data_IF_915302252934
#
_entry.id   IF_915302252934
#
_cell.length_a   1.000
_cell.length_b   1.000
_cell.length_c   1.000
_cell.angle_alpha   90.00
_cell.angle_beta   90.00
_cell.angle_gamma   90.00
#
_symmetry.space_group_name_H-M   'P 1'
#
loop_
_entity.id
_entity.type
_entity.pdbx_description
1 polymer ?
#
# COMPACT_ATOMS: atom_id res chain seq x y z
N UNK A 1 9.86 0.08 22.31
CA UNK A 1 9.35 -0.36 21.01
C UNK A 1 8.41 0.11 20.66
N UNK A 2 7.78 0.72 19.38
CA UNK A 2 6.96 1.23 18.59
C UNK A 2 5.75 0.11 18.92
N UNK A 3 4.77 0.17 19.70
CA UNK A 3 3.15 -0.86 19.98
C UNK A 3 2.62 -0.87 18.65
N UNK A 4 2.55 -2.49 17.96
CA UNK A 4 1.89 -2.19 16.91
C UNK A 4 -0.18 -2.30 17.29
N UNK A 5 -0.57 -0.96 17.16
CA UNK A 5 -1.74 -0.31 17.21
C UNK A 5 -2.97 -0.92 16.12
N UNK A 6 -2.42 -0.69 15.07
CA UNK A 6 -3.10 -1.35 13.63
C UNK A 6 -2.60 -2.48 12.63
N UNK A 7 -3.85 -2.74 12.48
CA UNK A 7 -3.02 -3.80 10.87
C UNK A 7 -2.55 -2.56 10.44
N UNK A 8 -0.78 -3.18 9.65
CA UNK A 8 -0.46 -2.36 8.31
C UNK A 8 -0.43 -3.51 6.83
N UNK A 9 -0.35 -2.26 6.12
CA UNK A 9 0.22 -2.81 4.53
C UNK A 9 1.20 -2.46 4.26
N UNK A 10 1.75 -3.17 3.16
CA UNK A 10 2.85 -2.50 2.86
C UNK A 10 2.79 -2.28 1.25
N UNK A 11 3.48 -0.53 1.56
CA UNK A 11 3.21 0.77 0.44
C UNK A 11 4.69 1.14 -0.13
N UNK A 12 4.46 1.10 -1.87
CA UNK A 12 5.83 1.27 -2.36
C UNK A 12 6.00 2.79 -3.81
N UNK A 13 6.39 2.79 -4.26
CA UNK A 13 6.56 3.43 -5.63
C UNK A 13 6.85 1.99 -6.14
N UNK A 14 6.84 1.95 -7.65
CA UNK A 14 6.96 1.00 -8.54
C UNK A 14 7.77 2.08 -9.35
N UNK A 15 9.33 1.44 -9.77
CA UNK A 15 10.16 1.98 -10.46
C UNK A 15 10.51 2.55 -11.21
N UNK A 16 9.82 1.41 -12.48
CA UNK A 16 9.21 1.84 -13.68
C UNK A 16 8.26 3.02 -13.83
N UNK A 17 7.27 3.43 -13.80
CA UNK A 17 6.46 4.40 -13.59
C UNK A 17 6.07 5.40 -12.49
N UNK A 18 6.52 5.19 -10.96
CA UNK A 18 6.17 5.67 -10.04
C UNK A 18 4.85 5.46 -9.38
N UNK A 19 4.27 4.13 -10.09
CA UNK A 19 2.53 4.48 -9.60
C UNK A 19 2.92 4.33 -8.03
N UNK A 20 2.28 4.32 -7.15
CA UNK A 20 1.67 3.75 -5.95
C UNK A 20 1.07 2.51 -6.05
N UNK A 21 1.84 1.45 -5.25
CA UNK A 21 1.90 -0.20 -5.26
C UNK A 21 1.81 -0.67 -3.72
N UNK A 22 1.16 -1.89 -3.83
CA UNK A 22 0.61 -2.26 -2.56
C UNK A 22 1.50 -3.54 -2.71
N UNK A 23 1.75 -4.49 -1.42
CA UNK A 23 2.86 -5.68 -1.88
C UNK A 23 0.91 -6.68 -1.26
N UNK A 24 0.68 -7.59 -2.05
CA UNK A 24 -0.37 -8.51 -2.45
C UNK A 24 0.23 -9.61 -2.08
N UNK A 25 -0.81 -11.06 -2.16
CA UNK A 25 -0.31 -12.12 -2.11
C UNK A 25 0.64 -12.96 -3.08
N UNK A 26 0.84 -12.67 -4.14
CA UNK A 26 1.10 -12.80 -5.27
C UNK A 26 2.23 -11.82 -5.96
N UNK A 27 2.66 -10.74 -5.43
CA UNK A 27 3.37 -9.39 -5.70
C UNK A 27 2.82 -7.97 -5.66
N UNK A 28 3.47 -7.45 -6.30
CA UNK A 28 2.75 -5.62 -6.14
C UNK A 28 1.51 -5.92 -6.92
N UNK A 29 0.87 -5.14 -6.39
CA UNK A 29 -0.60 -4.49 -6.37
C UNK A 29 -1.08 -3.26 -6.89
N UNK A 30 -1.59 -2.74 -7.38
CA UNK A 30 -1.99 -1.42 -7.65
C UNK A 30 -3.21 -0.99 -7.11
N UNK A 31 -4.07 -2.09 -6.44
CA UNK A 31 -5.23 -1.86 -5.71
C UNK A 31 -4.74 -2.21 -4.16
N UNK A 32 -5.12 -1.06 -3.32
CA UNK A 32 -4.66 -1.09 -1.95
C UNK A 32 -5.87 -2.53 -1.59
N UNK A 33 -7.12 -2.52 -1.70
CA UNK A 33 -7.85 -3.68 -1.56
C UNK A 33 -7.43 -4.82 -1.49
N UNK A 34 -6.72 -5.43 -2.33
CA UNK A 34 -5.94 -6.72 -2.80
C UNK A 34 -4.68 -6.66 -1.68
N UNK A 35 -4.37 -5.79 -1.18
CA UNK A 35 -2.81 -5.66 -0.28
C UNK A 35 -3.14 -7.00 0.96
N UNK A 36 -1.90 -7.24 1.25
CA UNK A 36 -1.60 -7.95 2.14
C UNK A 36 -1.59 -7.69 3.30
N UNK A 37 -2.53 -7.85 4.03
CA UNK A 37 -2.98 -7.52 5.84
C UNK A 37 -1.53 -8.18 6.89
N UNK A 38 -0.63 -7.26 7.11
CA UNK A 38 -0.47 -7.51 8.50
C UNK A 38 -1.26 -6.96 9.56
N UNK A 39 -1.29 -8.29 10.52
CA UNK A 39 -2.37 -8.42 12.16
C UNK A 39 -1.20 -8.52 13.20
N UNK A 40 -0.10 -8.24 12.98
CA UNK A 40 0.53 -8.59 13.96
C UNK A 40 2.16 -7.96 13.49
N UNK A 41 3.00 -7.62 14.77
CA UNK A 41 4.43 -6.72 14.48
C UNK A 41 5.11 -7.97 13.78
N UNK A 42 5.15 -9.01 14.45
CA UNK A 42 6.12 -10.36 13.15
C UNK A 42 6.09 -10.46 11.38
N UNK A 43 4.54 -10.72 11.61
CA UNK A 43 3.94 -10.38 10.10
C UNK A 43 4.60 -8.73 9.73
N UNK A 44 4.35 -8.00 9.95
CA UNK A 44 4.67 -6.23 9.26
C UNK A 44 5.71 -6.60 9.24
N UNK A 45 7.30 -6.91 10.19
CA UNK A 45 8.61 -7.13 9.82
C UNK A 45 8.72 -8.31 8.73
N UNK A 46 8.05 -9.00 8.77
CA UNK A 46 7.90 -9.92 7.40
C UNK A 46 7.72 -9.31 6.24
N UNK A 47 6.51 -8.38 6.03
CA UNK A 47 6.29 -7.09 4.69
C UNK A 47 7.67 -6.40 4.65
N UNK A 48 7.83 -6.06 5.50
CA UNK A 48 9.18 -4.89 5.43
C UNK A 48 10.48 -5.77 4.48
N UNK A 49 10.80 -6.58 5.16
CA UNK A 49 12.07 -7.18 4.82
C UNK A 49 12.27 -8.33 3.53
N UNK A 50 10.53 -8.77 2.86
CA UNK A 50 10.34 -8.49 1.49
C UNK A 50 10.38 -7.30 0.89
N UNK A 51 9.67 -6.34 1.20
CA UNK A 51 9.91 -4.95 0.46
C UNK A 51 11.56 -4.50 0.22
N UNK A 52 12.33 -5.05 1.31
CA UNK A 52 13.82 -4.48 1.32
C UNK A 52 14.23 -5.15 0.65
N UNK A 53 13.87 -6.59 0.20
CA UNK A 53 14.55 -7.30 -1.08
C UNK A 53 14.32 -6.70 -2.56
N UNK A 54 12.82 -6.87 -2.27
CA UNK A 54 12.56 -6.00 -3.49
C UNK A 54 13.01 -4.32 -4.02
N UNK A 55 13.24 -3.49 -2.79
CA UNK A 55 13.97 -2.55 -3.22
C UNK A 55 15.45 -2.76 -4.03
N UNK A 56 16.20 -3.88 -3.37
CA UNK A 56 17.31 -4.21 -3.83
C UNK A 56 17.50 -5.06 -5.12
N UNK A 57 16.40 -5.42 -5.22
CA UNK A 57 16.11 -6.09 -6.56
C UNK A 57 15.65 -5.07 -7.67
N UNK A 58 15.48 -3.64 -7.87
CA UNK A 58 15.42 -2.69 -8.14
C UNK A 58 13.64 -3.28 -8.68
N UNK A 59 12.39 -3.48 -8.10
CA UNK A 59 11.56 -3.52 -8.29
C UNK A 59 10.65 -2.60 -7.83
N UNK A 60 10.47 -1.77 -6.99
CA UNK A 60 9.97 -0.82 -6.02
C UNK A 60 11.33 0.70 -5.36
N UNK A 61 10.49 1.68 -4.82
CA UNK A 61 11.17 2.51 -4.12
C UNK A 61 10.41 2.95 -2.93
N UNK A 62 11.16 3.68 -1.86
CA UNK A 62 10.81 4.30 -0.79
C UNK A 62 9.70 2.98 -0.11
N UNK A 63 9.88 1.87 0.26
CA UNK A 63 9.11 0.68 0.66
C UNK A 63 8.69 1.59 2.28
N UNK A 64 7.47 0.86 2.53
CA UNK A 64 7.33 1.68 4.68
C UNK A 64 5.58 0.84 4.85
N UNK A 65 5.45 0.52 5.88
CA UNK A 65 4.22 0.57 6.72
C UNK A 65 3.21 1.03 6.57
N UNK A 66 2.21 0.86 6.68
CA UNK A 66 1.00 2.16 6.62
C UNK A 66 -0.04 1.20 7.17
N UNK A 67 -0.24 2.05 8.55
CA UNK A 67 -1.53 1.99 9.31
C UNK A 67 -2.89 1.74 8.60
N UNK A 68 -4.05 0.94 9.12
CA UNK A 68 -5.08 0.81 7.59
C UNK A 68 -5.79 0.06 9.05
N UNK A 69 -7.34 1.02 8.68
CA UNK A 69 -8.41 -0.05 9.17
C UNK A 69 -8.90 -1.15 7.93
N UNK A 70 -9.43 -1.64 8.89
CA UNK A 70 -10.14 -2.77 7.69
C UNK A 70 -11.95 -2.56 7.71
N UNK A 71 -12.16 -2.40 6.21
CA UNK A 71 -13.56 -1.95 6.05
C UNK A 71 -14.73 -3.35 6.50
N UNK A 72 -15.93 -3.37 6.56
CA UNK A 72 -16.76 -4.54 6.82
C UNK A 72 -16.85 -5.21 5.40
N UNK A 73 -16.31 -4.75 4.16
CA UNK A 73 -15.73 -5.73 3.06
C UNK A 73 -14.61 -6.42 2.97
N UNK A 74 -14.07 -6.74 4.85
CA UNK A 74 -12.57 -6.97 4.77
C UNK A 74 -11.29 -6.23 4.02
N UNK A 75 -11.27 -5.05 2.93
CA UNK A 75 -10.57 -4.13 2.48
C UNK A 75 -9.72 -3.32 3.35
N UNK A 76 -8.21 -3.25 3.68
CA UNK A 76 -7.41 -2.43 3.96
C UNK A 76 -8.04 -0.95 3.77
N UNK A 77 -7.97 -0.06 4.46
CA UNK A 77 -8.05 1.48 3.93
C UNK A 77 -6.70 2.58 4.57
N UNK A 78 -6.24 2.71 4.21
CA UNK A 78 -5.17 3.77 5.16
C UNK A 78 -5.59 4.69 6.05
N UNK A 79 -5.15 4.65 7.41
CA UNK A 79 -5.69 5.71 8.17
C UNK A 79 -5.11 7.25 7.87
N UNK A 80 -3.73 7.35 7.42
CA UNK A 80 -3.29 8.53 7.80
C UNK A 80 -3.51 9.41 6.45
N UNK A 81 -3.68 10.70 6.04
CA UNK A 81 -4.64 11.47 5.16
C UNK A 81 -3.26 11.39 4.16
N UNK A 82 -1.83 11.30 4.21
CA UNK A 82 -1.37 11.30 2.81
C UNK A 82 -1.32 9.33 2.03
N UNK A 83 -1.31 9.20 3.20
CA UNK A 83 -1.74 7.96 2.08
C UNK A 83 -3.11 7.99 1.66
N UNK A 84 -4.13 7.95 2.28
CA UNK A 84 -5.17 8.35 1.69
C UNK A 84 -5.85 8.45 0.71
N UNK A 85 -4.89 9.59 0.47
CA UNK A 85 -4.89 10.62 -1.21
C UNK A 85 -4.03 9.83 -2.23
N UNK A 86 -2.45 8.96 -1.50
CA UNK A 86 -2.11 8.67 -2.89
C UNK A 86 -2.50 7.24 -3.09
N UNK A 87 -3.27 6.35 -2.79
CA UNK A 87 -4.73 5.90 -3.18
C UNK A 87 -5.40 6.15 -4.42
N UNK A 88 -5.61 7.54 -4.23
CA UNK A 88 -6.90 8.21 -5.09
C UNK A 88 -5.99 9.05 -6.28
N UNK A 89 -4.44 9.22 -6.55
CA UNK A 89 -4.10 9.97 -7.41
C UNK A 89 -4.19 11.21 -7.02
N UNK A 90 -4.33 12.32 -7.90
CA UNK A 90 -4.06 13.89 -8.23
C UNK A 90 -5.50 13.72 -7.66
N UNK A 91 -5.35 15.18 -7.11
CA UNK A 91 -6.42 15.94 -6.38
C UNK A 91 -7.20 16.90 -7.16
N UNK A 92 -6.37 17.52 -8.23
CA UNK A 92 -6.60 18.71 -9.14
C UNK A 92 -6.57 18.05 -10.34
N UNK A 93 -6.66 16.84 -11.09
CA UNK A 93 -6.78 16.36 -12.16
C UNK A 93 -7.41 14.68 -12.20
N UNK A 94 -8.81 14.80 -11.20
CA UNK A 94 -9.49 13.85 -11.51
C UNK A 94 -9.16 12.81 -12.20
N UNK A 95 -8.70 13.04 -13.70
CA UNK A 95 -9.31 12.02 -15.03
C UNK A 95 -7.56 11.26 -15.27
N UNK A 96 -6.62 11.38 -13.97
CA UNK A 96 -5.15 11.08 -14.36
C UNK A 96 -4.83 9.79 -13.47
N UNK A 97 -5.53 10.16 -12.29
CA UNK A 97 -5.26 9.59 -10.56
C UNK A 97 -6.33 7.99 -10.93
N UNK A 98 -6.18 6.87 -10.17
CA UNK A 98 -6.25 5.57 -9.79
C UNK A 98 -7.83 5.78 -9.53
N UNK A 99 -8.20 6.63 -9.49
CA UNK A 99 -9.83 7.07 -9.38
C UNK A 99 -10.21 7.40 -11.33
N UNK A 100 -9.39 7.54 -12.07
CA UNK A 100 -9.56 7.40 -13.27
C UNK A 100 -10.33 6.44 -14.21
N UNK A 101 -9.36 5.46 -13.86
CA UNK A 101 -10.10 3.76 -14.36
C UNK A 101 -11.22 3.16 -13.86
N UNK A 102 -11.35 2.45 -15.12
CA UNK A 102 -12.77 1.49 -14.32
C UNK A 102 -12.46 0.68 -12.74
N UNK A 103 -13.46 1.25 -11.71
CA UNK A 103 -13.10 1.01 -10.88
C UNK A 103 -13.47 2.64 -9.38
N UNK A 104 -14.10 3.60 -10.41
CA UNK A 104 -14.68 4.20 -10.00
C UNK A 104 -15.71 4.10 -9.36
N UNK A 105 -16.39 3.55 -8.24
CA UNK A 105 -17.24 3.71 -7.49
C UNK A 105 -17.51 2.55 -6.04
#
# INVERSE_FOLDING_TARGET
>A
MPVFKHPQILIASNLTDGEVVFLGPSGWERDHRRARVARKADEATALEDLGKRDISANRVVDVYLADVEIGSDGAPTPLHYREKMRVKGPSVRLDLGKQAGEGAL
#
